data_IF_741631858561
#
_entry.id   IF_741631858561
#
_cell.length_a   1.000
_cell.length_b   1.000
_cell.length_c   1.000
_cell.angle_alpha   90.00
_cell.angle_beta   90.00
_cell.angle_gamma   90.00
#
_symmetry.space_group_name_H-M   'P 1'
#
loop_
_entity.id
_entity.type
_entity.pdbx_description
1 polymer ?
#
# COMPACT_ATOMS: atom_id res chain seq x y z
N UNK A 1 21.36 -0.99 -10.10
CA UNK A 1 20.03 0.04 -9.36
C UNK A 1 18.67 -0.63 -9.55
N UNK A 2 17.66 -0.73 -8.40
CA UNK A 2 16.23 -1.49 -8.13
C UNK A 2 15.53 -0.60 -9.10
N UNK A 3 14.71 -1.43 -10.73
CA UNK A 3 13.62 -0.50 -11.27
C UNK A 3 12.42 -1.06 -10.64
N UNK A 4 11.50 0.56 -10.93
CA UNK A 4 10.47 0.50 -9.87
C UNK A 4 9.55 1.00 -11.20
N UNK A 5 8.27 0.57 -10.76
CA UNK A 5 7.28 0.94 -11.49
C UNK A 5 6.00 1.15 -10.48
N UNK A 6 5.26 2.23 -11.25
CA UNK A 6 4.30 2.83 -10.49
C UNK A 6 2.95 2.63 -11.59
N UNK A 7 2.52 1.57 -10.76
CA UNK A 7 1.25 1.30 -11.49
C UNK A 7 -0.03 2.26 -11.54
N UNK A 8 -0.14 2.80 -12.63
CA UNK A 8 -1.43 3.82 -12.43
C UNK A 8 -3.13 3.32 -12.66
N UNK A 9 -4.25 3.55 -11.60
CA UNK A 9 -5.15 3.41 -11.80
C UNK A 9 -5.49 4.33 -11.98
N UNK A 10 -5.18 5.05 -12.56
CA UNK A 10 -6.11 6.40 -13.16
C UNK A 10 -6.35 7.65 -12.23
N UNK A 11 -5.81 8.04 -11.62
CA UNK A 11 -5.61 9.11 -10.44
C UNK A 11 -5.00 9.94 -10.33
N UNK A 12 -5.71 11.06 -10.02
CA UNK A 12 -4.81 12.62 -10.19
C UNK A 12 -3.92 12.68 -8.96
N UNK A 13 -3.52 11.83 -8.36
CA UNK A 13 -2.68 11.96 -7.20
C UNK A 13 -1.32 11.32 -7.24
N UNK A 14 -1.53 9.75 -8.61
CA UNK A 14 -0.71 9.10 -9.01
C UNK A 14 1.14 9.75 -9.54
N UNK A 15 0.85 11.27 -9.76
CA UNK A 15 1.82 12.31 -9.95
C UNK A 15 2.39 12.94 -9.21
N UNK A 16 1.84 12.90 -7.93
CA UNK A 16 2.42 13.44 -6.78
C UNK A 16 3.35 11.92 -5.99
N UNK A 17 3.02 11.07 -6.27
CA UNK A 17 3.22 9.88 -5.69
C UNK A 17 4.77 9.62 -6.48
N UNK A 18 4.76 9.85 -7.77
CA UNK A 18 5.73 9.90 -8.34
C UNK A 18 7.04 10.33 -8.39
N UNK A 19 6.34 11.85 -8.30
CA UNK A 19 7.48 13.12 -7.82
C UNK A 19 8.02 12.78 -6.71
N UNK A 20 7.63 11.78 -5.49
CA UNK A 20 7.71 11.78 -4.33
C UNK A 20 8.86 10.83 -4.68
N UNK A 21 8.35 9.62 -5.03
CA UNK A 21 9.69 8.71 -5.42
C UNK A 21 10.95 9.14 -5.86
N UNK A 22 10.60 9.82 -7.45
CA UNK A 22 12.13 10.28 -8.15
C UNK A 22 12.72 10.88 -7.32
N UNK A 23 11.91 12.03 -6.18
CA UNK A 23 12.85 12.79 -4.93
C UNK A 23 13.37 12.07 -4.15
N UNK A 24 12.99 10.93 -3.57
CA UNK A 24 13.55 10.05 -2.85
C UNK A 24 14.98 9.73 -3.44
N UNK A 25 15.06 8.82 -4.71
CA UNK A 25 15.55 8.40 -5.48
C UNK A 25 16.46 8.74 -6.33
N UNK A 26 16.40 10.23 -6.88
CA UNK A 26 17.36 10.73 -7.55
C UNK A 26 17.40 10.19 -8.72
N UNK A 27 15.90 9.28 -9.64
CA UNK A 27 16.04 8.67 -10.60
C UNK A 27 14.45 8.89 -10.97
N UNK A 28 14.19 8.72 -12.08
CA UNK A 28 13.27 8.53 -13.02
C UNK A 28 12.90 7.14 -12.66
N UNK A 29 11.08 6.80 -12.47
CA UNK A 29 10.55 5.34 -12.39
C UNK A 29 9.52 5.24 -13.27
N UNK A 30 9.33 4.38 -14.00
CA UNK A 30 8.08 3.75 -15.01
C UNK A 30 6.74 3.63 -14.74
N UNK A 31 6.31 4.49 -15.41
CA UNK A 31 4.65 4.75 -15.06
C UNK A 31 3.61 4.02 -16.27
N UNK A 32 2.91 2.80 -15.61
CA UNK A 32 2.00 2.48 -16.79
C UNK A 32 1.00 2.46 -16.52
N UNK A 33 -0.55 2.75 -17.43
CA UNK A 33 -1.75 2.85 -16.80
C UNK A 33 -1.85 0.89 -16.84
N UNK A 34 -3.12 0.74 -15.36
CA UNK A 34 -3.68 -0.33 -15.50
C UNK A 34 -3.96 -1.39 -16.72
N UNK A 35 -3.99 -0.77 -17.54
CA UNK A 35 -4.59 -1.24 -18.88
C UNK A 35 -3.46 -0.89 -19.87
N UNK A 36 -2.47 -0.47 -20.08
CA UNK A 36 -1.84 0.26 -20.93
C UNK A 36 -0.11 -0.72 -20.70
N UNK A 37 -0.20 -2.01 -19.87
CA UNK A 37 1.08 -2.60 -19.81
C UNK A 37 0.70 -4.32 -20.03
N UNK A 38 1.68 -4.85 -20.96
CA UNK A 38 1.39 -6.32 -20.72
C UNK A 38 1.63 -7.07 -19.07
N UNK A 39 0.87 -7.92 -18.56
CA UNK A 39 1.26 -8.79 -17.15
C UNK A 39 2.76 -8.96 -17.18
N UNK A 40 3.10 -9.85 -18.49
CA UNK A 40 4.05 -10.17 -18.46
C UNK A 40 5.30 -9.11 -18.33
N UNK A 41 5.26 -7.53 -18.43
CA UNK A 41 6.43 -7.13 -18.20
C UNK A 41 6.62 -6.64 -16.93
N UNK A 42 5.86 -6.81 -16.12
CA UNK A 42 5.77 -6.81 -14.77
C UNK A 42 7.21 -7.39 -14.27
N UNK A 43 7.56 -8.82 -14.88
CA UNK A 43 9.21 -9.56 -14.80
C UNK A 43 10.22 -8.43 -14.44
N UNK A 44 10.21 -7.16 -15.26
CA UNK A 44 11.36 -6.43 -15.78
C UNK A 44 11.42 -5.62 -14.68
N UNK A 45 10.64 -5.47 -13.82
CA UNK A 45 10.44 -4.44 -11.80
C UNK A 45 11.05 -5.30 -11.09
N UNK A 46 11.98 -4.63 -10.32
CA UNK A 46 11.86 -5.20 -8.73
C UNK A 46 11.25 -4.80 -7.89
N UNK A 47 10.69 -3.28 -7.91
CA UNK A 47 9.53 -3.10 -6.70
C UNK A 47 8.16 -2.28 -7.67
N UNK A 48 7.09 -2.53 -6.93
CA UNK A 48 5.73 -2.16 -8.01
C UNK A 48 5.27 -1.33 -6.92
N UNK A 49 4.46 -0.18 -6.99
CA UNK A 49 3.84 1.05 -6.21
C UNK A 49 2.79 0.69 -7.14
N UNK A 50 1.06 0.39 -6.55
CA UNK A 50 -0.08 0.38 -6.94
C UNK A 50 -0.82 1.88 -6.01
N UNK A 51 -0.95 2.32 -6.95
CA UNK A 51 -1.25 4.02 -7.26
C UNK A 51 -2.74 4.20 -6.35
N UNK A 52 -3.36 4.97 -5.87
CA UNK A 52 -4.27 5.26 -5.72
C UNK A 52 -5.09 5.14 -6.52
N UNK A 53 -6.55 5.71 -6.87
CA UNK A 53 -7.48 5.09 -7.94
C UNK A 53 -9.12 5.08 -7.81
N UNK A 54 -10.01 5.40 -8.54
CA UNK A 54 -11.49 5.72 -8.73
C UNK A 54 -11.96 3.92 -8.40
N UNK A 55 -13.20 4.05 -8.40
CA UNK A 55 -13.92 2.56 -8.33
C UNK A 55 -13.52 1.87 -6.79
N UNK A 56 -13.93 0.29 -7.65
CA UNK A 56 -13.21 -0.64 -7.14
C UNK A 56 -11.84 -1.71 -7.47
N UNK A 57 -11.65 -2.17 -6.87
CA UNK A 57 -10.21 -2.69 -7.43
C UNK A 57 -10.72 -3.64 -8.56
N UNK A 58 -11.58 -4.50 -8.55
CA UNK A 58 -12.40 -5.36 -9.74
C UNK A 58 -12.48 -4.26 -10.83
N UNK A 59 -12.71 -3.77 -10.92
CA UNK A 59 -12.75 -2.50 -11.94
C UNK A 59 -11.82 -1.83 -12.59
N UNK A 60 -10.34 -2.17 -12.05
CA UNK A 60 -9.11 -1.67 -12.49
C UNK A 60 -8.23 -2.03 -12.92
N UNK A 61 -8.54 -2.48 -14.48
CA UNK A 61 -7.85 -3.29 -15.12
C UNK A 61 -6.82 -4.39 -14.79
N UNK A 62 -5.85 -4.24 -14.76
CA UNK A 62 -4.94 -6.00 -14.50
C UNK A 62 -4.03 -5.74 -12.84
N UNK A 63 -5.18 -4.47 -12.08
CA UNK A 63 -4.39 -4.69 -10.77
C UNK A 63 -4.89 -5.98 -10.11
N UNK A 64 -5.44 -6.63 -10.10
CA UNK A 64 -5.75 -8.27 -9.21
C UNK A 64 -5.34 -8.94 -9.91
N UNK A 65 -4.93 -9.32 -10.92
CA UNK A 65 -4.29 -10.32 -12.04
C UNK A 65 -2.74 -10.04 -11.36
N UNK A 66 -2.33 -8.50 -11.34
CA UNK A 66 -0.72 -8.44 -10.87
C UNK A 66 -0.66 -8.72 -9.55
N UNK A 67 -1.44 -8.30 -8.71
CA UNK A 67 -1.03 -9.00 -6.92
C UNK A 67 -1.10 -10.67 -7.27
N UNK A 68 -1.79 -10.68 -8.09
CA UNK A 68 -2.16 -12.87 -7.95
C UNK A 68 -0.99 -13.29 -8.29
N UNK A 69 -0.50 -12.91 -9.45
CA UNK A 69 1.10 -13.47 -10.49
C UNK A 69 2.30 -13.05 -9.16
N UNK A 70 2.08 -11.59 -9.40
CA UNK A 70 3.65 -11.29 -8.77
C UNK A 70 4.16 -11.01 -6.86
N UNK A 71 2.76 -11.18 -6.52
CA UNK A 71 2.55 -10.88 -4.68
C UNK A 71 3.94 -12.17 -4.33
N UNK A 72 4.30 -12.85 -4.96
CA UNK A 72 5.26 -13.74 -3.76
C UNK A 72 7.02 -13.39 -4.72
N UNK A 73 6.70 -12.98 -5.95
CA UNK A 73 7.82 -12.78 -6.49
C UNK A 73 8.55 -11.16 -6.38
N UNK A 74 7.63 -10.13 -5.82
CA UNK A 74 8.22 -8.69 -6.51
C UNK A 74 8.01 -8.21 -4.89
N UNK A 75 8.65 -7.14 -4.66
CA UNK A 75 8.33 -5.79 -3.78
C UNK A 75 6.83 -5.18 -4.03
N UNK A 76 6.03 -4.86 -3.60
CA UNK A 76 4.41 -4.52 -3.60
C UNK A 76 4.22 -3.56 -2.60
N UNK A 77 4.10 -2.13 -3.02
CA UNK A 77 3.05 -1.60 -2.19
C UNK A 77 1.86 -0.99 -2.60
N UNK A 78 1.34 -0.90 -2.25
CA UNK A 78 -0.46 -0.85 -2.35
C UNK A 78 -0.54 0.81 -1.60
N UNK A 79 -1.10 2.17 -2.60
CA UNK A 79 -1.81 2.99 -1.80
C UNK A 79 -3.17 3.62 -2.19
N UNK A 80 -3.82 3.35 -0.98
CA UNK A 80 -5.40 3.61 -1.11
C UNK A 80 -5.75 2.33 -1.96
N UNK A 81 -6.30 2.47 -3.41
CA UNK A 81 -7.24 1.77 -4.05
C UNK A 81 -6.21 0.28 -4.26
N UNK A 82 -4.95 0.62 -4.15
CA UNK A 82 -3.72 -0.21 -4.39
C UNK A 82 -3.63 -1.54 -3.13
N UNK A 83 -4.08 -0.64 -1.60
CA UNK A 83 -4.04 -1.51 -0.45
C UNK A 83 -5.69 -1.82 -0.53
N UNK A 84 -6.64 -1.86 -1.20
CA UNK A 84 -7.96 -2.28 -0.84
C UNK A 84 -7.64 -3.28 -1.88
N UNK A 85 -7.10 -3.56 -3.12
CA UNK A 85 -6.82 -4.20 -4.20
C UNK A 85 -5.55 -5.59 -3.20
N UNK A 86 -4.60 -5.19 -2.18
CA UNK A 86 -4.11 -6.14 -1.94
C UNK A 86 -5.14 -6.74 -0.97
N UNK A 87 -5.04 -6.22 -0.06
CA UNK A 87 -6.65 -6.81 0.67
C UNK A 87 -7.88 -7.95 -0.10
N UNK A 88 -8.26 -7.72 -0.79
CA UNK A 88 -9.11 -8.11 -1.98
C UNK A 88 -8.59 -9.58 -2.63
N UNK A 89 -7.60 -9.30 -2.87
CA UNK A 89 -6.24 -10.49 -3.73
C UNK A 89 -6.22 -11.52 -2.89
N UNK A 90 -6.02 -11.09 -1.72
CA UNK A 90 -5.46 -12.46 -0.60
C UNK A 90 -7.30 -12.79 -0.16
N UNK A 91 -8.24 -12.43 -0.58
CA UNK A 91 -10.09 -12.80 0.07
C UNK A 91 -10.50 -11.69 0.89
N UNK A 92 -10.27 -10.68 1.38
CA UNK A 92 -10.60 -9.56 2.23
C UNK A 92 -11.83 -9.00 1.72
N UNK A 93 -12.70 -8.61 2.09
CA UNK A 93 -13.98 -7.57 1.45
C UNK A 93 -13.47 -6.59 1.98
N UNK A 94 -14.09 -5.66 1.10
CA UNK A 94 -14.38 -3.97 1.06
C UNK A 94 -15.58 -3.98 1.50
N UNK A 95 -15.77 -2.69 2.43
CA UNK A 95 -17.25 -2.26 3.05
C UNK A 95 -17.18 -0.88 2.61
N UNK A 96 -18.18 -0.52 1.94
CA UNK A 96 -18.21 1.17 1.75
C UNK A 96 -18.83 2.30 3.39
N UNK A 97 -18.33 2.99 3.68
CA UNK A 97 -18.44 4.08 4.92
C UNK A 97 -19.71 4.67 4.40
N UNK A 98 -20.47 4.95 5.59
CA UNK A 98 -20.89 5.86 5.76
C UNK A 98 -20.35 7.48 5.78
N UNK A 99 -19.51 7.49 5.84
CA UNK A 99 -18.41 8.85 5.38
C UNK A 99 -17.82 8.72 4.58
N UNK A 100 -17.60 9.76 4.08
CA UNK A 100 -16.41 9.91 2.79
C UNK A 100 -15.57 10.76 3.20
N UNK A 101 -14.49 10.38 3.09
CA UNK A 101 -13.29 11.02 3.17
C UNK A 101 -12.87 11.71 2.19
N UNK A 102 -12.40 13.01 2.18
CA UNK A 102 -12.04 13.66 1.27
C UNK A 102 -11.00 14.91 1.61
N UNK A 103 -9.62 14.73 1.54
CA UNK A 103 -9.25 15.40 2.30
C UNK A 103 -8.77 16.02 3.55
N UNK A 104 -8.97 14.88 3.74
CA UNK A 104 -9.15 14.94 5.54
C UNK A 104 -8.27 14.54 6.19
N UNK A 105 -7.32 15.40 7.08
CA UNK A 105 -6.24 14.59 8.49
C UNK A 105 -7.21 13.75 9.05
N UNK A 106 -6.31 12.39 9.67
CA UNK A 106 -6.99 12.22 10.98
C UNK A 106 -5.45 11.09 11.28
N UNK A 107 -5.68 10.68 12.65
CA UNK A 107 -4.59 10.37 13.53
C UNK A 107 -4.83 8.49 12.90
N UNK A 108 -3.66 7.64 12.81
CA UNK A 108 -3.32 6.40 12.33
C UNK A 108 -2.44 5.75 14.05
N UNK A 109 -3.24 4.63 14.24
CA UNK A 109 -2.21 3.92 15.40
C UNK A 109 -1.61 2.73 14.82
N UNK A 110 0.11 3.04 14.93
CA UNK A 110 0.86 1.95 14.09
C UNK A 110 0.83 0.43 14.79
N UNK A 111 0.14 -0.47 14.76
CA UNK A 111 0.07 -1.85 15.23
C UNK A 111 1.04 -2.51 15.08
N UNK A 112 2.24 -2.88 16.49
CA UNK A 112 3.80 -3.66 16.11
C UNK A 112 3.14 -4.97 16.10
N UNK A 113 3.21 -5.53 14.72
CA UNK A 113 2.89 -6.87 14.57
C UNK A 113 4.32 -7.87 15.02
N UNK A 114 5.55 -7.42 15.35
CA UNK A 114 6.68 -7.96 15.76
C UNK A 114 6.36 -8.89 16.97
N UNK A 115 5.75 -8.51 18.01
CA UNK A 115 4.87 -8.82 19.23
C UNK A 115 4.22 -10.52 18.70
N UNK A 116 3.47 -10.26 17.83
CA UNK A 116 2.31 -11.73 17.34
C UNK A 116 3.59 -12.52 16.85
N UNK A 117 4.39 -12.17 15.84
CA UNK A 117 5.42 -12.57 15.29
C UNK A 117 6.87 -13.24 15.54
N UNK A 118 7.37 -13.22 17.34
CA UNK A 118 8.30 -13.70 17.71
C UNK A 118 8.39 -15.25 17.21
N UNK A 119 7.22 -16.37 16.57
CA UNK A 119 7.82 -17.40 15.69
C UNK A 119 8.04 -17.67 14.66
N UNK A 120 8.17 -16.09 13.33
CA UNK A 120 8.35 -16.44 11.95
C UNK A 120 9.37 -16.73 12.14
N UNK A 121 10.44 -17.19 10.86
CA UNK A 121 11.94 -16.89 10.73
C UNK A 121 12.71 -15.61 10.89
N UNK A 122 13.39 -15.95 11.43
CA UNK A 122 14.51 -14.86 11.41
C UNK A 122 15.09 -14.22 10.11
N UNK A 123 14.76 -14.75 9.37
CA UNK A 123 15.79 -13.89 8.00
C UNK A 123 14.70 -13.10 7.39
N UNK A 124 13.95 -12.95 7.80
CA UNK A 124 12.52 -11.90 7.06
C UNK A 124 12.18 -11.10 8.35
N UNK A 125 12.65 -9.50 8.52
CA UNK A 125 11.74 -8.76 9.11
C UNK A 125 10.30 -8.76 8.62
N UNK A 126 9.63 -9.53 8.63
CA UNK A 126 8.04 -9.45 8.01
C UNK A 126 7.54 -8.13 8.47
N UNK A 127 7.37 -7.50 7.96
CA UNK A 127 5.80 -6.26 7.66
C UNK A 127 6.15 -5.11 8.39
N UNK A 128 7.43 -5.07 9.01
CA UNK A 128 7.48 -3.62 9.49
C UNK A 128 8.21 -2.58 9.50
N UNK A 129 9.41 -2.46 8.53
CA UNK A 129 10.11 -2.16 7.58
C UNK A 129 9.50 -0.90 6.78
N UNK A 130 8.25 -0.61 7.05
CA UNK A 130 7.85 0.97 6.41
C UNK A 130 8.06 1.56 7.59
N UNK A 131 7.59 1.44 8.69
CA UNK A 131 7.05 1.90 10.18
C UNK A 131 8.52 2.36 10.44
N UNK A 132 9.22 2.24 10.32
CA UNK A 132 10.95 2.06 10.88
C UNK A 132 10.92 3.34 11.64
N UNK A 133 11.83 3.83 12.60
CA UNK A 133 11.54 5.07 13.30
C UNK A 133 10.53 6.15 12.81
N UNK A 134 9.60 6.05 12.95
CA UNK A 134 8.33 6.76 12.92
C UNK A 134 7.42 6.25 14.08
N UNK A 135 6.90 7.92 14.87
CA UNK A 135 6.18 7.38 15.83
C UNK A 135 4.81 6.89 15.98
N UNK A 136 4.48 5.96 16.95
CA UNK A 136 2.93 5.16 17.07
C UNK A 136 1.93 5.40 16.46
N UNK A 137 1.60 6.61 16.45
CA UNK A 137 0.55 7.35 16.31
C UNK A 137 1.41 8.53 15.20
N UNK A 138 0.48 8.72 14.09
CA UNK A 138 0.86 9.71 12.91
C UNK A 138 -0.25 10.13 12.62
N UNK A 139 -0.28 11.64 12.16
CA UNK A 139 -1.18 12.31 10.81
C UNK A 139 -1.18 11.55 9.21
N UNK A 140 -2.30 11.64 8.53
CA UNK A 140 -2.29 11.20 7.64
C UNK A 140 -3.75 11.66 6.68
N UNK A 141 -3.28 12.07 5.84
CA UNK A 141 -4.44 12.42 5.02
C UNK A 141 -5.24 11.16 4.19
N UNK A 142 -6.18 11.01 4.38
CA UNK A 142 -7.95 10.12 3.54
C UNK A 142 -8.53 11.07 2.33
N UNK A 143 -8.93 9.79 1.56
CA UNK A 143 -9.45 10.61 -0.01
C UNK A 143 -10.03 9.14 -0.02
N UNK A 144 -11.23 8.78 0.66
CA UNK A 144 -11.29 7.33 0.38
C UNK A 144 -12.87 7.12 1.01
N UNK A 145 -13.94 6.18 0.57
CA UNK A 145 -15.36 5.88 1.69
C UNK A 145 -15.31 4.46 1.78
N UNK A 146 -14.26 4.05 0.71
CA UNK A 146 -14.08 2.09 0.60
C UNK A 146 -13.19 1.63 2.02
N UNK A 147 -13.16 0.71 3.01
CA UNK A 147 -11.68 0.28 3.49
C UNK A 147 -11.82 -1.78 3.43
N UNK A 148 -10.72 -2.43 3.67
CA UNK A 148 -10.76 -3.52 3.85
C UNK A 148 -11.68 -3.43 5.67
N UNK A 149 -12.48 -4.76 5.50
CA UNK A 149 -13.42 -4.79 6.09
C UNK A 149 -12.40 -5.82 6.91
N UNK A 150 -12.68 -6.41 8.50
CA UNK A 150 -11.79 -6.91 9.46
C UNK A 150 -13.05 -8.42 9.44
N UNK A 151 -14.17 -8.16 8.97
CA UNK A 151 -14.92 -9.48 8.96
C UNK A 151 -14.27 -10.64 7.72
N UNK A 152 -13.76 -11.94 8.53
CA UNK A 152 -13.57 -12.64 7.46
C UNK A 152 -12.22 -12.24 6.93
N UNK A 153 -11.05 -11.48 7.78
CA UNK A 153 -9.95 -10.97 6.85
C UNK A 153 -8.80 -12.32 7.18
N UNK A 154 -8.33 -11.90 6.09
CA UNK A 154 -7.14 -13.46 5.40
C UNK A 154 -6.43 -13.72 6.63
N UNK A 155 -6.32 -14.71 7.15
CA UNK A 155 -4.97 -15.42 7.99
C UNK A 155 -3.82 -14.95 7.95
N UNK A 156 -3.27 -15.03 5.99
CA UNK A 156 -2.01 -14.47 5.54
C UNK A 156 -1.43 -12.97 5.63
N UNK A 157 -2.79 -12.38 6.02
CA UNK A 157 -2.07 -10.90 6.00
C UNK A 157 -2.28 -10.46 7.73
N UNK A 158 -1.38 -9.25 7.91
CA UNK A 158 -1.33 -8.92 9.28
C UNK A 158 -2.03 -7.43 9.14
N UNK A 159 -2.71 -6.65 9.83
CA UNK A 159 -2.68 -5.79 10.59
C UNK A 159 -1.69 -4.70 11.16
N UNK A 160 -1.42 -3.45 10.13
CA UNK A 160 -0.34 -2.90 10.60
C UNK A 160 -0.46 -1.47 11.36
N UNK A 161 -1.69 -0.85 10.69
CA UNK A 161 -1.96 0.26 11.26
C UNK A 161 -3.88 0.10 11.36
N UNK A 162 -3.91 1.56 12.27
CA UNK A 162 -6.07 1.25 12.34
C UNK A 162 -6.51 3.06 12.77
N UNK A 163 -7.19 3.63 12.19
CA UNK A 163 -7.59 4.68 12.86
C UNK A 163 -8.13 4.48 13.98
N UNK A 164 -8.80 5.78 14.66
CA UNK A 164 -9.83 6.36 16.01
C UNK A 164 -10.85 4.88 15.83
N UNK A 165 -11.45 4.92 14.59
CA UNK A 165 -12.74 4.16 14.59
C UNK A 165 -12.33 2.85 14.30
N UNK A 166 -11.33 2.13 14.48
CA UNK A 166 -10.68 0.93 14.58
C UNK A 166 -10.79 -0.12 12.63
N UNK A 167 -11.10 0.97 11.68
CA UNK A 167 -10.83 0.65 10.51
C UNK A 167 -9.36 0.49 10.25
N UNK A 168 -9.05 -0.62 8.94
CA UNK A 168 -7.60 -1.74 8.98
C UNK A 168 -7.29 0.17 8.20
N UNK A 169 -6.17 0.47 8.70
CA UNK A 169 -5.50 1.96 7.86
C UNK A 169 -4.03 1.33 6.96
N UNK A 170 -3.74 0.17 6.98
CA UNK A 170 -2.38 -0.56 6.81
C UNK A 170 -2.55 -1.98 7.03
N UNK A 171 -1.74 -2.91 6.01
CA UNK A 171 -1.65 -4.19 5.94
C UNK A 171 0.04 -4.80 5.51
N UNK A 172 0.12 -5.71 5.55
CA UNK A 172 1.09 -6.42 5.28
C UNK A 172 0.67 -7.89 4.90
N UNK A 173 1.68 -8.57 3.68
CA UNK A 173 2.02 -10.36 4.26
C UNK A 173 2.68 -10.63 4.93
N UNK A 174 2.05 -11.91 5.59
CA UNK A 174 3.07 -12.91 6.37
C UNK A 174 4.70 -12.74 6.07
N UNK A 175 4.42 -13.42 4.65
CA UNK A 175 5.50 -13.51 3.91
C UNK A 175 6.21 -13.00 2.82
N UNK A 176 5.26 -12.50 1.84
CA UNK A 176 5.66 -12.12 1.14
C UNK A 176 6.14 -10.71 1.07
N UNK A 177 6.68 -10.06 0.17
CA UNK A 177 7.14 -8.59 0.80
C UNK A 177 6.27 -7.64 -0.14
N UNK A 178 4.77 -7.45 0.45
CA UNK A 178 3.78 -7.19 0.38
C UNK A 178 2.64 -6.18 1.47
N UNK A 179 3.13 -4.50 0.96
CA UNK A 179 2.30 -4.01 1.86
C UNK A 179 1.63 -2.87 1.47
N UNK A 180 0.56 -2.42 2.39
CA UNK A 180 -0.25 -1.25 1.76
C UNK A 180 -0.98 -0.44 2.76
N UNK A 181 -1.09 0.84 2.59
CA UNK A 181 -1.53 1.51 3.48
C UNK A 181 -3.15 2.40 2.67
N UNK A 182 -3.98 2.38 3.54
CA UNK A 182 -5.23 3.22 2.80
C UNK A 182 -5.31 5.08 2.73
N UNK A 183 -4.33 5.39 3.25
CA UNK A 183 -4.37 7.20 3.52
C UNK A 183 -3.07 6.93 2.41
N UNK A 184 -2.57 8.40 2.41
CA UNK A 184 -2.18 9.39 1.09
C UNK A 184 -0.84 9.40 1.22
N UNK A 185 0.41 8.82 0.89
CA UNK A 185 1.66 8.86 1.65
C UNK A 185 2.55 10.09 1.13
N UNK A 186 1.77 10.68 -0.16
CA UNK A 186 2.11 11.47 -1.38
C UNK A 186 1.85 12.57 -0.50
N UNK A 187 0.54 13.13 -0.32
CA UNK A 187 -0.34 14.13 0.36
C UNK A 187 0.45 14.75 1.05
N UNK A 188 0.49 16.20 1.12
CA UNK A 188 0.63 17.25 2.24
C UNK A 188 0.05 17.26 3.85
N UNK A 189 -0.78 16.92 3.63
CA UNK A 189 -1.58 15.78 5.00
C UNK A 189 -0.88 15.19 5.48
N UNK A 190 -0.08 14.21 5.18
CA UNK A 190 0.98 13.23 5.52
C UNK A 190 2.16 13.92 6.08
N UNK A 191 2.59 14.58 7.05
CA UNK A 191 3.71 14.98 7.00
C UNK A 191 4.63 13.57 7.22
N UNK A 192 4.59 12.91 7.62
CA UNK A 192 5.59 11.29 7.58
C UNK A 192 5.79 10.72 6.27
N UNK A 193 4.89 11.04 5.32
CA UNK A 193 4.70 10.07 4.21
C UNK A 193 5.69 10.12 3.69
N UNK A 194 6.79 11.29 2.98
CA UNK A 194 8.24 11.19 2.57
C UNK A 194 9.26 9.79 3.80
N UNK A 195 9.23 10.06 4.70
CA UNK A 195 9.63 8.90 5.67
C UNK A 195 9.15 7.64 5.50
N UNK A 196 8.21 6.84 5.60
CA UNK A 196 7.34 5.99 5.07
C UNK A 196 7.94 5.45 3.89
N UNK A 197 7.82 6.42 2.72
CA UNK A 197 8.43 6.01 1.58
C UNK A 197 9.42 5.34 1.70
N UNK A 198 10.79 6.67 1.96
CA UNK A 198 11.99 6.30 2.18
C UNK A 198 12.23 4.61 2.96
N UNK A 199 11.51 4.38 4.05
CA UNK A 199 11.62 3.01 4.28
C UNK A 199 11.37 2.19 3.70
N UNK A 200 9.90 1.99 3.17
CA UNK A 200 9.75 0.89 1.84
C UNK A 200 10.83 1.10 0.98
N UNK A 201 11.31 2.12 -0.14
CA UNK A 201 12.12 2.19 -1.35
C UNK A 201 13.46 1.36 -0.67
N UNK A 202 14.14 1.56 0.61
CA UNK A 202 14.90 1.10 0.94
C UNK A 202 15.45 -0.57 1.42
N UNK A 203 14.52 -0.95 1.25
CA UNK A 203 14.18 -2.65 1.66
C UNK A 203 14.44 -3.36 0.53
#
# INVERSE_FOLDING_TARGET
MKRILVFDNYDSFTYNLVHLVEKILHQQVDVYRNDKIALEKINDYDKIILSPGPGLPEEAGLLLPLIKEYASKKSILGVCLGHQAIGQAFGAKLINLKTVFHGVATQVQIVDTNKANKKANPAKKAGNDLYEGLPQQMEVGRYHSWVVSEEGFPSELNITARDENNYIMGLSHKTFDVQGVQFHPESVLTPLGEKLMRNWLAS
#
